data_IF_929639285068
#
_entry.id   IF_929639285068
#
_cell.length_a   1.000
_cell.length_b   1.000
_cell.length_c   1.000
_cell.angle_alpha   90.00
_cell.angle_beta   90.00
_cell.angle_gamma   90.00
#
_symmetry.space_group_name_H-M   'P 1'
#
loop_
_entity.id
_entity.type
_entity.pdbx_description
1 polymer ?
#
# COMPACT_ATOMS: atom_id res chain seq x y z
N UNK A 1 -9.00 -25.03 22.39
CA UNK A 1 -8.85 -23.94 22.38
C UNK A 1 -10.27 -23.84 22.70
N UNK A 2 -11.04 -23.00 23.33
CA UNK A 2 -12.65 -22.73 23.80
C UNK A 2 -12.92 -21.71 22.75
N UNK A 3 -14.39 -22.11 21.99
CA UNK A 3 -14.95 -21.24 21.03
C UNK A 3 -14.90 -19.82 21.34
N UNK A 4 -14.67 -19.42 22.57
CA UNK A 4 -15.29 -18.08 23.21
C UNK A 4 -14.05 -17.75 23.20
N UNK A 5 -12.35 -18.01 23.20
CA UNK A 5 -11.23 -17.44 23.32
C UNK A 5 -11.22 -16.68 21.97
N UNK A 6 -11.68 -17.65 20.65
CA UNK A 6 -11.59 -17.10 19.19
C UNK A 6 -12.15 -15.74 18.49
N UNK A 7 -13.86 -15.55 19.41
CA UNK A 7 -14.42 -14.48 19.29
C UNK A 7 -13.68 -13.33 20.19
N UNK A 8 -13.05 -13.52 21.28
CA UNK A 8 -12.63 -12.73 22.13
C UNK A 8 -11.60 -11.63 21.26
N UNK A 9 -10.79 -12.80 20.71
CA UNK A 9 -9.05 -12.49 20.06
C UNK A 9 -9.97 -11.77 18.56
N UNK A 10 -11.12 -12.21 17.96
CA UNK A 10 -11.13 -11.34 17.22
C UNK A 10 -11.79 -9.89 17.55
N UNK A 11 -12.67 -9.87 18.41
CA UNK A 11 -13.47 -8.54 18.99
C UNK A 11 -12.38 -7.83 19.14
N UNK A 12 -11.07 -8.30 19.79
CA UNK A 12 -10.23 -7.45 20.26
C UNK A 12 -9.12 -6.72 18.89
N UNK A 13 -8.85 -7.83 18.16
CA UNK A 13 -8.39 -6.97 16.83
C UNK A 13 -9.12 -5.98 15.93
N UNK A 14 -10.17 -6.33 15.83
CA UNK A 14 -11.50 -5.12 15.17
C UNK A 14 -11.29 -4.10 16.14
N UNK A 15 -11.29 -4.12 17.69
CA UNK A 15 -11.24 -2.85 18.56
C UNK A 15 -9.94 -2.02 18.03
N UNK A 16 -8.90 -2.60 18.55
CA UNK A 16 -7.83 -2.08 18.52
C UNK A 16 -7.55 -1.50 16.53
N UNK A 17 -8.35 -2.18 15.93
CA UNK A 17 -7.53 -1.35 14.48
C UNK A 17 -8.85 -0.43 14.62
N UNK A 18 -10.17 -0.21 15.19
CA UNK A 18 -11.15 0.69 15.15
C UNK A 18 -10.87 1.70 15.54
N UNK A 19 -10.12 1.71 16.92
CA UNK A 19 -8.83 2.58 17.63
C UNK A 19 -7.99 3.22 16.85
N UNK A 20 -7.98 2.28 16.41
CA UNK A 20 -6.22 3.05 15.39
C UNK A 20 -6.48 4.06 13.96
N UNK A 21 -7.75 3.41 13.50
CA UNK A 21 -8.49 4.43 12.74
C UNK A 21 -8.41 5.64 12.71
N UNK A 22 -9.72 5.62 14.01
CA UNK A 22 -10.42 6.77 14.94
C UNK A 22 -9.09 7.85 15.09
N UNK A 23 -8.19 7.44 15.36
CA UNK A 23 -7.06 8.08 16.03
C UNK A 23 -5.87 9.07 15.32
N UNK A 24 -5.89 8.20 14.01
CA UNK A 24 -5.42 9.09 12.71
C UNK A 24 -6.41 9.70 12.11
N UNK A 25 -7.76 9.84 12.50
CA UNK A 25 -8.77 10.38 11.78
C UNK A 25 -8.62 10.00 10.36
N UNK A 26 -8.14 9.16 9.87
CA UNK A 26 -8.39 8.23 8.40
C UNK A 26 -8.92 7.77 8.20
N UNK A 27 -10.08 8.41 7.16
CA UNK A 27 -11.11 7.77 6.95
C UNK A 27 -10.88 6.87 6.46
N UNK A 28 -11.93 5.44 6.27
CA UNK A 28 -11.99 4.19 5.51
C UNK A 28 -12.01 4.49 4.01
N UNK A 29 -12.06 5.68 3.46
CA UNK A 29 -12.04 6.10 1.83
C UNK A 29 -10.26 6.62 1.75
N UNK A 30 -9.69 7.05 2.48
CA UNK A 30 -8.31 7.08 2.53
C UNK A 30 -7.57 6.00 1.93
N UNK A 31 -7.88 5.33 2.86
CA UNK A 31 -7.00 3.08 3.18
C UNK A 31 -7.50 2.78 1.70
N UNK A 32 -8.78 3.06 1.54
CA UNK A 32 -9.33 2.18 0.12
C UNK A 32 -8.81 3.30 -0.82
N UNK A 33 -8.29 4.08 -1.01
CA UNK A 33 -7.45 4.93 -2.03
C UNK A 33 -5.78 4.86 -1.84
N UNK A 34 -5.54 4.54 -0.87
CA UNK A 34 -4.26 4.25 -0.87
C UNK A 34 -3.88 3.02 -1.17
N UNK A 35 -4.75 1.86 -0.92
CA UNK A 35 -4.97 0.70 -1.40
C UNK A 35 -5.07 0.40 -3.00
N UNK A 36 -5.98 0.88 -3.59
CA UNK A 36 -5.82 1.05 -5.23
C UNK A 36 -4.82 2.35 -5.86
N UNK A 37 -4.18 2.85 -5.09
CA UNK A 37 -2.98 3.68 -5.62
C UNK A 37 -1.75 2.94 -5.77
N UNK A 38 -2.33 2.18 -4.64
CA UNK A 38 -0.64 0.97 -4.49
C UNK A 38 -0.61 0.05 -5.45
N UNK A 39 -2.09 -0.51 -5.72
CA UNK A 39 -2.08 -1.85 -7.00
C UNK A 39 -2.05 -0.82 -7.84
N UNK A 40 -2.36 0.18 -8.32
CA UNK A 40 -1.99 1.23 -9.72
C UNK A 40 -0.68 0.95 -10.01
N UNK A 41 -0.06 2.12 -8.60
CA UNK A 41 1.09 1.84 -8.54
C UNK A 41 2.17 1.08 -9.07
N UNK A 42 2.07 -0.42 -8.34
CA UNK A 42 2.79 -1.26 -8.70
C UNK A 42 2.72 -2.04 -9.97
N UNK A 43 1.45 -1.89 -10.50
CA UNK A 43 1.29 -2.35 -11.91
C UNK A 43 1.72 -1.33 -12.93
N UNK A 44 1.81 -0.26 -12.71
CA UNK A 44 2.69 0.84 -13.66
C UNK A 44 4.25 0.47 -13.04
N UNK A 45 4.94 0.45 -12.37
CA UNK A 45 5.77 -0.25 -12.12
C UNK A 45 6.01 -1.16 -13.14
N UNK A 46 5.39 -2.07 -12.64
CA UNK A 46 5.28 -3.57 -13.06
C UNK A 46 5.35 -3.44 -15.59
N UNK A 47 4.54 -2.65 -15.50
CA UNK A 47 4.53 -2.58 -17.01
C UNK A 47 5.83 -2.09 -17.54
N UNK A 48 6.16 -1.07 -16.62
CA UNK A 48 7.44 -0.04 -17.49
C UNK A 48 8.97 -0.37 -17.34
N UNK A 49 8.85 -1.93 -16.33
CA UNK A 49 10.48 -2.23 -16.40
C UNK A 49 9.98 -3.62 -18.22
N UNK A 50 9.14 -3.43 -18.48
CA UNK A 50 9.35 -4.33 -19.53
C UNK A 50 10.08 -2.62 -20.59
N UNK A 51 10.15 -1.97 -20.58
CA UNK A 51 10.94 -1.24 -21.44
C UNK A 51 12.61 -1.69 -21.09
N UNK A 52 13.66 -2.14 -22.44
CA UNK A 52 14.78 -2.47 -22.51
C UNK A 52 15.15 -1.25 -21.48
N UNK A 53 16.16 -1.52 -20.79
CA UNK A 53 16.88 -0.98 -19.66
C UNK A 53 16.70 0.19 -18.92
N UNK A 54 15.29 -0.54 -18.84
CA UNK A 54 14.33 0.30 -17.11
C UNK A 54 14.54 -1.14 -16.09
N UNK A 55 15.21 -0.48 -14.73
CA UNK A 55 15.09 -1.61 -14.03
C UNK A 55 14.61 -0.57 -12.81
N UNK A 56 13.31 -0.80 -12.42
CA UNK A 56 12.45 -0.45 -11.28
C UNK A 56 12.24 -1.44 -10.38
N UNK A 57 12.64 -1.39 -9.12
CA UNK A 57 12.62 -2.56 -7.91
C UNK A 57 11.11 -2.35 -7.59
N UNK A 58 10.46 -3.68 -7.81
CA UNK A 58 8.85 -3.31 -7.49
C UNK A 58 9.55 -4.64 -6.10
N UNK A 59 9.17 -3.81 -4.65
CA UNK A 59 9.69 -4.10 -3.75
C UNK A 59 8.48 -3.42 -2.57
N UNK A 60 8.19 -4.05 -1.12
CA UNK A 60 7.31 -3.27 -0.54
C UNK A 60 7.70 -1.81 -0.34
N UNK A 61 9.25 -1.45 -0.55
CA UNK A 61 9.00 0.44 0.21
C UNK A 61 8.26 1.19 -1.56
N UNK A 62 9.19 0.66 -2.82
CA UNK A 62 7.98 1.39 -3.99
C UNK A 62 7.03 1.32 -4.00
N UNK A 63 6.02 -0.15 -3.94
CA UNK A 63 5.12 -0.34 -3.74
C UNK A 63 4.08 0.89 -2.42
N UNK A 64 4.51 1.25 -1.46
CA UNK A 64 4.39 1.61 -0.38
C UNK A 64 4.03 3.33 -0.97
N UNK A 65 5.58 3.82 -1.51
CA UNK A 65 5.37 4.66 -2.03
C UNK A 65 4.03 5.14 -3.12
N UNK A 66 4.48 4.80 -4.10
CA UNK A 66 2.99 4.92 -4.97
C UNK A 66 2.13 4.58 -4.52
N UNK A 67 1.69 3.70 -3.55
CA UNK A 67 0.51 3.79 -2.64
C UNK A 67 0.08 5.30 -2.29
N UNK A 68 1.43 6.22 -1.54
CA UNK A 68 1.17 7.08 -1.02
C UNK A 68 0.81 8.76 -1.54
N UNK A 69 1.53 8.20 -2.92
CA UNK A 69 2.15 9.44 -3.80
C UNK A 69 1.38 9.53 -5.14
N UNK A 70 1.12 8.07 -5.74
CA UNK A 70 0.44 7.64 -6.72
C UNK A 70 1.45 7.90 -7.87
N UNK A 71 1.17 8.32 -9.07
CA UNK A 71 1.69 8.34 -10.69
C UNK A 71 2.67 9.17 -10.19
N UNK A 72 2.77 10.35 -9.30
CA UNK A 72 4.19 11.42 -8.75
C UNK A 72 5.41 9.94 -8.17
N UNK A 73 4.89 9.54 -7.33
CA UNK A 73 6.25 8.60 -6.92
C UNK A 73 6.78 7.33 -8.12
N UNK A 74 5.89 7.08 -9.22
CA UNK A 74 5.83 6.44 -10.59
C UNK A 74 7.46 7.11 -10.83
N UNK A 75 7.06 8.57 -11.63
CA UNK A 75 7.74 8.82 -12.04
C UNK A 75 9.13 9.46 -11.71
N UNK A 76 9.00 9.61 -10.53
CA UNK A 76 10.40 9.49 -9.42
C UNK A 76 11.08 8.16 -9.42
N UNK A 77 10.85 7.52 -9.39
CA UNK A 77 11.14 6.41 -9.57
C UNK A 77 12.20 5.78 -10.80
N UNK A 78 11.05 5.75 -12.00
CA UNK A 78 11.39 5.81 -13.16
C UNK A 78 12.66 6.59 -13.86
N UNK A 79 12.36 7.97 -13.46
CA UNK A 79 13.72 9.12 -13.58
C UNK A 79 15.16 8.63 -12.63
N UNK A 80 14.92 7.99 -11.38
CA UNK A 80 16.04 7.62 -10.83
C UNK A 80 16.61 5.97 -11.55
N UNK A 81 15.36 5.33 -12.28
CA UNK A 81 16.00 4.00 -12.48
C UNK A 81 17.05 3.98 -14.29
N UNK A 82 16.96 5.69 -14.09
CA UNK A 82 17.65 5.89 -15.86
C UNK A 82 18.99 6.62 -15.62
N UNK A 83 19.75 6.58 -14.15
CA UNK A 83 21.03 6.59 -13.69
C UNK A 83 21.93 5.72 -12.91
#
# INVERSE_FOLDING_TARGET
MLWWQGILVILGVILAAWVLLKLFKVSFKIIWKLLVNALIGGLVLFVLNFIPGVNMPINWLTTILTGLFGVPAVLVIFIVSLF
#
